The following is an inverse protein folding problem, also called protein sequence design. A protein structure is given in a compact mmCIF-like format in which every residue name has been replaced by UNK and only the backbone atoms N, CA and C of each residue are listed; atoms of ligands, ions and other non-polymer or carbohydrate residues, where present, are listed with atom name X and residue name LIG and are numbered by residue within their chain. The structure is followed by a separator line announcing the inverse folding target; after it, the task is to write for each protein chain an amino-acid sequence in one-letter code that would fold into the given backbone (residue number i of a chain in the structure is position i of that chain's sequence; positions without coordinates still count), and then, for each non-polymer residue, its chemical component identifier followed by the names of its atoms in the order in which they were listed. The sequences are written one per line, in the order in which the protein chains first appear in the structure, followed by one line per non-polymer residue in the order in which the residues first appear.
data_IF_820704909458
#
_entry.id   IF_820704909458
#
_cell.length_a   1.000
_cell.length_b   1.000
_cell.length_c   1.000
_cell.angle_alpha   90.00
_cell.angle_beta   90.00
_cell.angle_gamma   90.00
#
_symmetry.space_group_name_H-M   'P 1'
#
loop_
_entity.id
_entity.type
_entity.pdbx_description
1 polymer ?
#
# COMPACT_ATOMS: atom_id res chain seq x y z
N UNK A 1 -3.11 7.08 8.63
CA UNK A 1 -3.46 5.48 8.67
C UNK A 1 -4.15 4.79 7.77
N UNK A 2 -4.33 3.97 7.81
CA UNK A 2 -5.07 2.71 6.50
C UNK A 2 -4.66 2.01 5.69
N UNK A 3 -5.39 0.95 4.79
CA UNK A 3 -4.75 0.63 3.58
C UNK A 3 -4.54 1.35 2.51
N UNK A 4 -3.40 1.63 1.64
CA UNK A 4 -2.61 2.54 0.52
C UNK A 4 -2.39 0.96 -0.57
N UNK A 5 -2.46 1.61 -1.55
CA UNK A 5 -2.21 0.77 -2.89
C UNK A 5 -0.76 1.82 -3.72
N UNK A 6 0.50 1.44 -4.10
CA UNK A 6 1.28 1.90 -5.34
C UNK A 6 0.51 2.32 -6.51
N UNK A 7 0.48 3.63 -7.24
CA UNK A 7 -0.20 3.37 -7.99
C UNK A 7 1.38 3.61 -9.16
N UNK A 8 2.17 4.34 -8.32
CA UNK A 8 3.69 4.93 -9.20
C UNK A 8 4.37 4.60 -8.24
N UNK A 9 5.74 3.85 -8.62
CA UNK A 9 6.87 3.90 -7.78
C UNK A 9 7.88 3.27 -8.99
N UNK A 10 8.93 3.88 -10.03
CA UNK A 10 9.97 3.44 -10.68
C UNK A 10 11.07 3.59 -10.24
N UNK A 11 12.18 2.29 -9.49
CA UNK A 11 13.07 2.80 -9.24
C UNK A 11 14.62 1.99 -9.60
N UNK A 12 15.54 2.61 -10.63
CA UNK A 12 16.77 2.12 -11.25
C UNK A 12 15.68 1.14 -12.29
N UNK A 13 14.76 1.46 -13.18
CA UNK A 13 13.93 0.17 -14.10
C UNK A 13 13.21 -1.02 -13.35
N UNK A 14 12.98 -0.75 -11.75
CA UNK A 14 12.80 -1.87 -10.84
C UNK A 14 10.91 -1.21 -10.76
N UNK A 15 10.08 -1.73 -11.29
CA UNK A 15 8.32 -1.42 -10.96
C UNK A 15 7.65 -2.35 -10.15
N UNK A 16 7.28 -1.23 -8.85
CA UNK A 16 7.00 -1.42 -8.30
C UNK A 16 5.71 -1.79 -8.00
N UNK A 17 4.43 -2.46 -7.14
CA UNK A 17 3.43 -2.89 -7.06
C UNK A 17 3.11 -3.47 -5.72
N UNK A 18 2.58 -2.52 -4.81
CA UNK A 18 2.20 -3.14 -3.62
C UNK A 18 0.47 -2.33 -2.34
N UNK A 19 0.87 -3.02 -1.50
CA UNK A 19 -0.06 -2.12 -0.52
C UNK A 19 0.71 -1.66 0.25
N UNK A 20 0.53 -0.46 0.81
CA UNK A 20 1.06 -0.67 2.70
C UNK A 20 -0.22 -0.28 3.24
N UNK A 21 0.11 -1.21 4.86
CA UNK A 21 -0.88 -0.47 5.61
C UNK A 21 -0.18 0.55 7.19
N UNK A 22 -0.80 1.11 7.34
CA UNK A 22 -0.23 2.30 8.22
C UNK A 22 -1.04 2.07 9.28
N UNK A 23 -0.59 1.38 10.81
CA UNK A 23 -1.44 1.09 11.71
C UNK A 23 -1.31 2.16 12.95
N UNK A 24 -2.43 2.80 13.62
CA UNK A 24 -2.43 3.76 14.59
C UNK A 24 -1.61 3.70 15.61
N UNK A 25 -0.77 2.41 16.38
CA UNK A 25 0.12 2.51 17.11
C UNK A 25 1.51 2.63 16.75
N UNK A 26 1.71 2.77 15.36
CA UNK A 26 2.84 3.12 14.71
C UNK A 26 3.81 1.42 14.14
N UNK A 27 2.45 0.67 14.26
CA UNK A 27 2.86 -0.28 13.31
C UNK A 27 2.69 -0.20 11.66
N UNK A 28 3.57 -0.83 10.68
CA UNK A 28 2.99 -0.73 9.47
C UNK A 28 3.79 -2.30 8.96
N UNK A 29 3.29 -2.56 7.56
CA UNK A 29 2.87 -3.74 6.50
C UNK A 29 3.10 -2.98 5.66
N UNK A 30 4.08 -3.68 4.94
CA UNK A 30 4.45 -3.25 2.98
C UNK A 30 4.00 -4.73 2.45
N UNK A 31 3.51 -4.97 1.52
CA UNK A 31 3.09 -6.14 0.48
C UNK A 31 2.71 -6.15 -0.96
N UNK A 32 3.43 -7.09 -1.65
CA UNK A 32 3.19 -6.91 -3.13
C UNK A 32 4.50 -7.49 -3.89
N UNK A 33 4.77 -6.98 -5.21
CA UNK A 33 5.58 -7.53 -6.43
C UNK A 33 6.64 -6.12 -6.20
N UNK A 34 7.76 -6.93 -6.66
CA UNK A 34 8.94 -5.85 -7.40
C UNK A 34 8.79 -6.67 -8.68
N UNK A 35 9.32 -5.75 -10.15
CA UNK A 35 9.12 -6.63 -11.49
C UNK A 35 10.22 -5.55 -11.90
N UNK A 36 11.36 -6.84 -12.60
CA UNK A 36 12.42 -6.39 -13.19
C UNK A 36 12.49 -7.10 -14.80
N UNK A 37 12.62 -6.41 -15.78
CA UNK A 37 12.92 -6.96 -17.14
C UNK A 37 11.85 -8.18 -17.12
N UNK A 38 10.68 -7.77 -16.70
CA UNK A 38 9.37 -9.01 -16.76
C UNK A 38 9.34 -9.78 -15.96
N UNK A 39 10.46 -9.87 -14.90
CA UNK A 39 10.19 -10.82 -13.79
C UNK A 39 9.76 -10.60 -12.38
N UNK A 40 8.93 -10.64 -12.16
CA UNK A 40 7.91 -10.52 -10.65
C UNK A 40 8.45 -10.88 -9.68
N UNK A 41 9.01 -10.70 -8.36
CA UNK A 41 9.26 -10.95 -7.05
C UNK A 41 8.76 -11.03 -6.17
N UNK A 42 8.06 -11.19 -5.39
CA UNK A 42 7.07 -10.90 -3.97
C UNK A 42 8.03 -10.81 -3.23
N UNK A 43 7.72 -9.65 -2.24
CA UNK A 43 8.19 -9.20 -1.19
C UNK A 43 7.00 -8.92 0.25
N UNK A 44 7.18 -8.90 0.95
CA UNK A 44 6.88 -8.74 2.45
C UNK A 44 7.62 -7.84 3.42
N UNK A 45 7.17 -6.88 3.43
CA UNK A 45 7.77 -6.23 4.84
C UNK A 45 7.43 -5.92 5.82
N UNK A 46 7.65 -5.38 7.29
CA UNK A 46 6.96 -4.86 8.50
C UNK A 46 7.80 -4.38 9.27
N UNK A 47 7.25 -3.33 10.22
CA UNK A 47 8.26 -2.54 11.22
C UNK A 47 7.30 -1.18 11.70
N UNK A 48 7.84 -0.23 11.94
CA UNK A 48 7.23 0.91 12.49
C UNK A 48 7.72 2.08 11.80
N UNK A 49 6.47 2.85 11.69
CA UNK A 49 6.53 4.06 11.30
C UNK A 49 6.43 5.24 12.55
N UNK A 50 7.03 6.53 11.80
CA UNK A 50 6.32 7.77 11.98
C UNK A 50 6.30 8.79 11.16
N UNK A 51 5.78 9.45 11.39
CA UNK A 51 5.66 11.08 10.83
C UNK A 51 5.98 12.11 11.22
N UNK A 52 7.39 13.00 10.89
CA UNK A 52 7.87 14.29 11.96
C UNK A 52 8.55 14.85 10.57
N UNK A 53 8.15 16.29 10.97
CA UNK A 53 8.38 17.18 10.05
C UNK A 53 8.75 17.27 8.93
N UNK A 54 7.60 16.84 7.91
CA UNK A 54 7.38 16.29 6.73
C UNK A 54 7.74 15.28 6.34
N UNK A 55 8.30 14.47 7.11
CA UNK A 55 8.98 13.13 6.71
C UNK A 55 8.22 11.67 7.41
N UNK A 56 8.40 11.01 6.34
CA UNK A 56 8.02 9.36 6.86
C UNK A 56 9.09 8.82 6.99
N UNK A 57 9.17 7.90 8.51
CA UNK A 57 10.83 7.51 8.91
C UNK A 57 9.78 5.58 8.74
N UNK A 58 10.35 5.09 8.34
CA UNK A 58 10.26 3.56 8.22
C UNK A 58 11.23 2.41 8.57
N UNK A 59 11.09 2.10 10.27
CA UNK A 59 12.55 1.16 10.44
C UNK A 59 11.75 -0.10 9.79
N UNK A 60 11.98 -0.87 8.92
CA UNK A 60 12.21 -1.97 8.85
C UNK A 60 12.92 -3.04 9.89
N UNK A 61 11.72 -4.32 10.34
CA UNK A 61 12.26 -5.06 11.43
C UNK A 61 11.67 -6.57 10.60
N UNK A 62 11.15 -6.95 9.90
CA UNK A 62 11.21 -8.09 8.38
C UNK A 62 11.13 -7.81 7.22
N UNK A 63 11.83 -8.67 6.75
CA UNK A 63 11.42 -8.51 4.91
C UNK A 63 12.36 -10.06 4.45
N UNK A 64 10.99 -10.21 3.47
CA UNK A 64 11.84 -10.60 2.33
C UNK A 64 13.01 -10.56 1.57
N UNK A 65 13.43 -9.25 1.37
CA UNK A 65 14.64 -8.49 1.47
C UNK A 65 15.58 -8.17 2.04
N UNK A 66 16.17 -8.88 2.22
CA UNK A 66 17.37 -9.42 3.33
C UNK A 66 18.80 -8.16 4.17
N UNK A 67 18.74 -7.24 2.58
CA UNK A 67 19.54 -6.06 3.00
C UNK A 67 18.75 -4.67 3.30
N UNK A 68 17.44 -4.56 3.55
CA UNK A 68 16.74 -3.41 4.33
C UNK A 68 16.48 -3.80 5.54
N UNK A 69 17.02 -4.91 6.36
CA UNK A 69 16.55 -5.18 7.88
C UNK A 69 17.38 -4.35 8.61
N UNK A 70 17.03 -4.12 9.51
CA UNK A 70 17.57 -2.99 10.45
C UNK A 70 17.55 -1.84 9.88
N UNK A 71 17.04 -1.49 8.53
CA UNK A 71 17.42 -0.01 8.51
C UNK A 71 16.46 1.09 8.14
N UNK A 72 16.57 2.25 8.86
CA UNK A 72 15.42 3.33 8.57
C UNK A 72 15.63 4.39 7.13
N UNK A 73 14.16 3.79 6.66
CA UNK A 73 13.91 5.18 5.38
C UNK A 73 13.16 5.90 5.66
N UNK A 74 13.85 6.71 5.09
CA UNK A 74 13.73 8.38 5.30
C UNK A 74 12.87 9.03 4.23
N UNK A 75 11.76 9.20 3.94
CA UNK A 75 10.90 9.56 2.70
C UNK A 75 9.95 10.86 2.84
N UNK A 76 10.82 11.80 2.62
CA UNK A 76 10.24 13.70 2.55
C UNK A 76 9.06 13.45 1.92
N UNK A 77 8.24 14.11 2.57
CA UNK A 77 6.25 14.55 2.22
C UNK A 77 6.59 15.36 0.68
N UNK A 78 6.02 15.06 -0.09
CA UNK A 78 6.22 16.32 -1.34
C UNK A 78 4.40 16.53 -1.21
N UNK A 79 3.19 15.55 -0.66
CA UNK A 79 1.92 15.74 -1.29
C UNK A 79 1.34 15.38 -0.60
N UNK A 80 -0.05 15.46 0.50
CA UNK A 80 -1.03 14.71 1.31
C UNK A 80 -2.19 15.12 0.87
N UNK A 81 -3.05 14.73 0.65
CA UNK A 81 -4.11 15.06 0.46
C UNK A 81 -5.19 13.93 1.19
N UNK A 82 -6.34 13.44 1.32
CA UNK A 82 -7.35 12.61 1.62
C UNK A 82 -6.64 11.24 1.23
N UNK A 83 -7.29 11.12 -0.17
CA UNK A 83 -7.10 10.09 -0.47
C UNK A 83 -5.70 9.67 -1.51
N UNK A 84 -4.90 10.54 -1.02
CA UNK A 84 -3.42 10.47 -2.19
C UNK A 84 -2.37 10.92 -1.36
N UNK A 85 -1.26 10.33 -1.29
CA UNK A 85 0.00 10.54 -0.41
C UNK A 85 1.13 10.51 -1.53
N UNK A 86 2.25 11.44 -1.82
CA UNK A 86 3.44 11.21 -2.24
C UNK A 86 4.49 11.98 -1.53
N UNK A 87 5.57 10.35 -1.63
CA UNK A 87 6.74 10.74 -1.21
C UNK A 87 7.66 10.59 -2.28
N UNK A 88 9.25 11.19 -1.54
CA UNK A 88 10.22 10.65 -2.09
C UNK A 88 10.70 9.77 -1.43
N UNK A 89 11.39 9.05 -2.31
CA UNK A 89 11.93 8.17 -1.74
C UNK A 89 13.41 7.74 -1.58
N UNK A 90 14.15 7.29 -1.16
CA UNK A 90 15.55 7.10 -0.72
C UNK A 90 16.40 7.13 -1.98
N UNK A 91 16.01 7.16 -2.96
CA UNK A 91 17.06 7.55 -4.29
C UNK A 91 16.07 8.64 -4.97
N UNK A 92 15.05 9.65 -4.79
CA UNK A 92 15.16 10.61 -5.27
C UNK A 92 13.68 10.47 -6.35
N UNK A 93 13.16 9.05 -6.39
CA UNK A 93 12.32 8.88 -6.71
C UNK A 93 10.63 9.24 -6.44
N UNK A 94 9.94 9.32 -7.11
CA UNK A 94 8.56 9.79 -6.27
C UNK A 94 7.49 8.55 -6.30
N UNK A 95 7.08 8.70 -5.38
CA UNK A 95 6.03 7.43 -4.99
C UNK A 95 4.85 7.87 -4.47
N UNK A 96 3.74 7.30 -5.44
CA UNK A 96 2.56 7.65 -5.59
C UNK A 96 1.37 6.66 -4.36
N UNK A 97 0.87 6.67 -3.59
CA UNK A 97 -0.22 5.95 -3.01
C UNK A 97 -1.53 6.37 -2.94
N UNK A 98 -2.10 5.67 -3.28
CA UNK A 98 -4.01 6.07 -2.77
C UNK A 98 -4.10 5.15 -1.98
N UNK A 99 -5.40 6.13 -1.05
CA UNK A 99 -5.86 4.98 -0.10
C UNK A 99 -6.90 3.96 -0.53
N UNK A 100 -6.80 3.01 -0.54
CA UNK A 100 -8.22 2.05 -0.11
C UNK A 100 -8.91 2.38 0.70
N UNK A 101 -10.13 3.04 -0.20
CA UNK A 101 -11.64 3.41 0.78
C UNK A 101 -12.14 1.92 1.11
N UNK A 102 -12.00 1.34 2.63
CA UNK A 102 -12.77 0.19 2.98
C UNK A 102 -14.45 0.66 2.76
N UNK A 103 -15.09 -0.29 1.33
CA UNK A 103 -16.48 0.18 1.22
C UNK A 103 -16.86 -0.31 2.22
N UNK A 104 -18.15 0.52 2.47
CA UNK A 104 -19.20 -0.39 2.81
C UNK A 104 -19.94 -1.54 2.42
N UNK A 105 -19.87 -2.64 2.46
CA UNK A 105 -20.55 -3.82 1.83
C UNK A 105 -22.07 -2.77 1.86
N UNK A 106 -22.81 -2.18 1.52
CA UNK A 106 -24.22 -1.86 1.47
C UNK A 106 -24.89 -3.35 0.41
N UNK A 107 -25.22 -4.32 1.30
CA UNK A 107 -26.61 -4.84 0.73
C UNK A 107 -26.85 -4.82 -0.78
N UNK A 108 -26.73 -5.46 -1.50
CA UNK A 108 -27.00 -6.16 -2.60
C UNK A 108 -27.21 -7.82 -3.17
N UNK A 109 -27.34 -8.36 -2.35
CA UNK A 109 -28.22 -9.50 -2.26
C UNK A 109 -29.51 -9.56 -2.53
N UNK A 110 -30.18 -9.07 -4.01
CA UNK A 110 -31.36 -9.50 -3.78
C UNK A 110 -31.73 -10.92 -3.90
N UNK A 111 -31.93 -11.48 -2.67
CA UNK A 111 -32.91 -12.90 -2.80
C UNK A 111 -33.72 -12.83 -3.65
N UNK A 112 -33.64 -14.08 -4.79
CA UNK A 112 -34.78 -13.98 -6.16
C UNK A 112 -36.26 -14.30 -5.25
N UNK A 113 -37.51 -13.12 -5.57
CA UNK A 113 -38.49 -13.32 -5.11
C UNK A 113 -39.10 -14.64 -6.01
N UNK A 114 -39.69 -15.80 -5.73
CA UNK A 114 -39.44 -16.64 -6.32
C UNK A 114 -41.27 -16.46 -6.74
N UNK A 115 -41.57 -15.90 -7.99
CA UNK A 115 -42.45 -15.38 -8.26
C UNK A 115 -43.76 -16.71 -8.60
N UNK A 116 -44.85 -16.46 -8.29
CA UNK A 116 -46.10 -17.51 -7.56
C UNK A 116 -46.60 -17.89 -9.16
N UNK A 117 -46.58 -19.26 -9.23
CA UNK A 117 -47.35 -20.23 -10.04
C UNK A 117 -48.05 -19.62 -11.63
N UNK A 118 -48.18 -20.03 -12.82
CA UNK A 118 -48.94 -19.59 -13.76
C UNK A 118 -49.96 -20.82 -13.56
N UNK A 119 -51.33 -21.10 -13.79
CA UNK A 119 -52.16 -21.65 -13.66
C UNK A 119 -52.71 -22.04 -15.31
N UNK A 120 -52.35 -23.59 -16.03
CA UNK A 120 -52.99 -23.75 -16.93
C UNK A 120 -54.45 -24.75 -16.75
#
# INVERSE_FOLDING_TARGET
MGLWECHREINHGLLWKYFSEFYGNGRCRNWGTVEKDGVATQFDNSGTWRFVGGKLFYNVEQSSIKDIIGRELVDPLLSLQEDEVIWQNTQGDQVVLRRIKSGSATEGSSSPKENDRCPQ
#
